data_IF_109397921429
#
_entry.id   IF_109397921429
#
_cell.length_a   1.000
_cell.length_b   1.000
_cell.length_c   1.000
_cell.angle_alpha   90.00
_cell.angle_beta   90.00
_cell.angle_gamma   90.00
#
_symmetry.space_group_name_H-M   'P 1'
#
loop_
_entity.id
_entity.type
_entity.pdbx_description
1 polymer ?
2 water ?
#
# COMPACT_ATOMS: atom_id res chain seq x y z
N UNK A 2 7.27 21.07 3.47
CA UNK A 2 7.79 19.76 3.82
C UNK A 2 7.04 19.15 5.01
N UNK A 3 6.19 19.91 5.70
CA UNK A 3 5.18 19.34 6.58
C UNK A 3 3.81 19.66 6.01
N UNK A 4 3.03 18.61 5.72
CA UNK A 4 1.68 18.73 5.20
C UNK A 4 0.68 18.51 6.32
N UNK A 5 -0.42 19.26 6.27
CA UNK A 5 -1.53 19.09 7.21
C UNK A 5 -2.86 18.83 6.53
N UNK A 6 -3.01 19.16 5.25
CA UNK A 6 -4.25 18.96 4.52
C UNK A 6 -3.96 18.16 3.26
N UNK A 7 -5.02 17.69 2.62
CA UNK A 7 -4.91 16.83 1.44
C UNK A 7 -3.96 17.44 0.41
N UNK A 8 -3.00 16.63 -0.02
CA UNK A 8 -2.03 17.08 -1.01
C UNK A 8 -1.42 15.87 -1.69
N UNK A 9 -1.18 15.99 -3.00
CA UNK A 9 -0.39 15.03 -3.75
C UNK A 9 0.72 15.77 -4.46
N UNK A 10 1.84 15.08 -4.67
CA UNK A 10 2.97 15.72 -5.31
C UNK A 10 4.08 14.74 -5.56
N UNK A 11 5.23 15.26 -5.99
CA UNK A 11 6.42 14.46 -6.19
C UNK A 11 7.62 15.19 -5.62
N UNK A 12 8.51 14.43 -4.99
CA UNK A 12 9.77 14.97 -4.52
C UNK A 12 10.79 13.83 -4.48
N UNK A 13 12.04 14.15 -4.86
CA UNK A 13 13.14 13.19 -4.80
C UNK A 13 12.82 11.90 -5.56
N UNK A 14 11.98 12.01 -6.58
CA UNK A 14 11.61 10.84 -7.36
C UNK A 14 10.51 10.00 -6.77
N UNK A 15 9.87 10.42 -5.68
CA UNK A 15 8.79 9.66 -5.07
C UNK A 15 7.50 10.46 -5.12
N UNK A 16 6.42 9.82 -5.58
CA UNK A 16 5.11 10.43 -5.51
C UNK A 16 4.58 10.28 -4.08
N UNK A 17 4.04 11.35 -3.52
CA UNK A 17 3.56 11.33 -2.14
C UNK A 17 2.10 11.76 -2.08
N UNK A 18 1.44 11.35 -1.01
CA UNK A 18 0.08 11.82 -0.76
C UNK A 18 -0.24 11.78 0.73
N UNK A 19 -0.92 12.83 1.18
CA UNK A 19 -1.66 12.85 2.43
C UNK A 19 -3.13 13.02 2.04
N UNK A 20 -3.99 12.17 2.60
CA UNK A 20 -5.42 12.32 2.37
C UNK A 20 -6.18 11.95 3.63
N UNK A 21 -7.21 12.74 3.94
CA UNK A 21 -8.15 12.44 5.00
C UNK A 21 -9.51 12.98 4.58
N UNK A 22 -10.57 12.34 5.06
CA UNK A 22 -11.88 12.95 4.88
C UNK A 22 -12.21 13.93 6.00
N UNK A 23 -11.67 13.72 7.20
CA UNK A 23 -11.82 14.64 8.31
C UNK A 23 -10.82 14.26 9.39
N UNK A 24 -10.50 15.22 10.24
CA UNK A 24 -9.65 14.98 11.40
C UNK A 24 -8.34 15.71 11.29
N UNK A 25 -7.44 15.38 12.22
CA UNK A 25 -6.12 15.99 12.30
C UNK A 25 -5.09 15.04 11.71
N UNK A 26 -4.30 15.54 10.76
CA UNK A 26 -3.25 14.75 10.12
C UNK A 26 -2.03 15.62 9.92
N UNK A 27 -0.84 15.03 10.05
CA UNK A 27 0.37 15.71 9.66
C UNK A 27 1.33 14.72 9.02
N UNK A 28 2.08 15.20 8.03
CA UNK A 28 3.03 14.35 7.30
C UNK A 28 4.28 15.17 7.01
N UNK A 29 5.42 14.71 7.51
CA UNK A 29 6.70 15.35 7.22
C UNK A 29 7.32 14.63 6.04
N UNK A 30 7.64 15.37 4.98
CA UNK A 30 8.26 14.79 3.79
C UNK A 30 9.77 14.88 3.94
N UNK A 31 10.39 13.75 4.25
CA UNK A 31 11.83 13.65 4.37
C UNK A 31 12.42 13.18 3.04
N UNK A 32 13.71 12.87 3.04
CA UNK A 32 14.36 12.56 1.78
C UNK A 32 13.78 11.32 1.13
N UNK A 33 13.83 11.30 -0.21
CA UNK A 33 13.55 10.07 -0.94
C UNK A 33 12.17 9.54 -0.64
N UNK A 34 12.10 8.27 -0.28
CA UNK A 34 10.82 7.66 0.04
C UNK A 34 10.39 7.80 1.48
N UNK A 35 11.14 8.51 2.30
CA UNK A 35 10.88 8.51 3.74
C UNK A 35 9.91 9.62 4.14
N UNK A 36 9.17 9.36 5.22
CA UNK A 36 8.21 10.34 5.70
C UNK A 36 7.81 9.95 7.10
N UNK A 37 7.23 10.91 7.80
CA UNK A 37 6.78 10.74 9.16
C UNK A 37 5.35 11.26 9.26
N UNK A 38 4.50 10.61 10.07
CA UNK A 38 3.11 11.04 10.07
C UNK A 38 2.45 10.80 11.43
N UNK A 39 1.34 11.49 11.62
CA UNK A 39 0.55 11.39 12.83
C UNK A 39 -0.90 11.72 12.51
N UNK A 40 -1.83 11.08 13.21
CA UNK A 40 -3.23 11.33 12.97
C UNK A 40 -4.01 11.24 14.27
N UNK A 41 -5.13 11.96 14.33
CA UNK A 41 -6.02 11.87 15.47
C UNK A 41 -7.38 12.41 15.05
N UNK A 42 -8.43 11.87 15.69
CA UNK A 42 -9.80 12.32 15.46
C UNK A 42 -10.22 12.19 14.00
N UNK A 43 -9.63 11.24 13.27
CA UNK A 43 -9.93 11.08 11.86
C UNK A 43 -11.07 10.09 11.68
N UNK A 44 -11.71 10.16 10.51
CA UNK A 44 -12.57 9.06 10.05
C UNK A 44 -11.71 8.11 9.23
N UNK A 45 -11.26 8.56 8.06
CA UNK A 45 -10.31 7.83 7.23
C UNK A 45 -9.12 8.72 6.92
N UNK A 46 -7.91 8.15 6.96
CA UNK A 46 -6.75 8.88 6.49
C UNK A 46 -5.73 7.92 5.89
N UNK A 47 -4.82 8.47 5.11
CA UNK A 47 -3.73 7.70 4.54
C UNK A 47 -2.55 8.62 4.31
N UNK A 48 -1.35 8.04 4.40
CA UNK A 48 -0.09 8.70 4.10
C UNK A 48 0.74 7.74 3.25
N UNK A 49 1.28 8.20 2.11
CA UNK A 49 2.00 7.24 1.29
C UNK A 49 3.11 7.89 0.46
N UNK A 50 4.13 7.09 0.14
CA UNK A 50 5.18 7.48 -0.79
C UNK A 50 5.52 6.29 -1.67
N UNK A 51 5.55 6.50 -2.97
CA UNK A 51 5.90 5.43 -3.90
C UNK A 51 6.01 5.98 -5.30
N UNK A 52 5.38 5.33 -6.26
CA UNK A 52 5.48 5.81 -7.64
C UNK A 52 4.18 5.55 -8.39
N UNK A 53 3.70 6.56 -9.09
CA UNK A 53 2.71 6.37 -10.14
C UNK A 53 3.47 6.11 -11.44
N UNK A 54 3.33 4.91 -11.98
CA UNK A 54 4.22 4.48 -13.05
C UNK A 54 3.90 5.23 -14.33
N UNK A 55 4.96 5.58 -15.07
CA UNK A 55 4.81 6.53 -16.16
C UNK A 55 4.22 5.97 -17.43
N UNK A 56 4.36 4.66 -17.65
CA UNK A 56 3.86 4.02 -18.85
C UNK A 56 2.58 3.25 -18.58
N UNK A 57 2.18 2.47 -19.58
CA UNK A 57 1.12 1.48 -19.43
C UNK A 57 1.76 0.12 -19.65
N UNK A 58 2.33 -0.45 -18.60
CA UNK A 58 3.15 -1.63 -18.74
C UNK A 58 2.75 -2.70 -17.73
N UNK A 59 2.97 -3.95 -18.11
CA UNK A 59 2.80 -5.07 -17.20
C UNK A 59 3.97 -5.12 -16.22
N UNK A 60 3.82 -5.89 -15.14
CA UNK A 60 4.96 -5.99 -14.24
C UNK A 60 6.13 -6.71 -14.90
N UNK A 61 5.86 -7.61 -15.86
CA UNK A 61 6.97 -8.22 -16.59
C UNK A 61 7.76 -7.20 -17.38
N UNK A 62 7.10 -6.16 -17.86
CA UNK A 62 7.78 -5.12 -18.63
C UNK A 62 8.49 -4.13 -17.70
N UNK A 63 7.83 -3.75 -16.60
CA UNK A 63 8.42 -2.75 -15.71
C UNK A 63 9.69 -3.28 -15.08
N UNK A 64 9.75 -4.58 -14.80
CA UNK A 64 10.85 -5.15 -14.06
C UNK A 64 10.52 -5.18 -12.59
N UNK A 65 11.52 -5.56 -11.79
CA UNK A 65 11.29 -5.78 -10.37
C UNK A 65 10.70 -4.55 -9.70
N UNK A 66 9.71 -4.77 -8.84
CA UNK A 66 9.16 -3.74 -7.98
C UNK A 66 9.29 -4.25 -6.56
N UNK A 67 10.06 -3.55 -5.73
CA UNK A 67 10.21 -4.01 -4.35
C UNK A 67 10.45 -2.82 -3.45
N UNK A 68 10.06 -2.97 -2.18
CA UNK A 68 10.23 -1.91 -1.18
C UNK A 68 11.12 -2.46 -0.08
N UNK A 69 12.29 -1.85 0.10
CA UNK A 69 13.19 -2.16 1.22
C UNK A 69 12.91 -1.06 2.23
N UNK A 70 12.19 -1.40 3.30
CA UNK A 70 11.57 -0.35 4.11
C UNK A 70 11.79 -0.62 5.59
N UNK A 71 11.51 0.41 6.37
CA UNK A 71 11.46 0.30 7.81
C UNK A 71 10.57 1.37 8.39
N UNK A 72 9.76 1.00 9.38
CA UNK A 72 8.81 1.96 9.94
C UNK A 72 8.70 1.74 11.44
N UNK A 73 8.84 2.81 12.21
CA UNK A 73 8.51 2.77 13.63
C UNK A 73 7.03 3.14 13.75
N UNK A 74 6.21 2.15 14.06
CA UNK A 74 4.78 2.15 13.75
C UNK A 74 3.98 2.01 15.03
N UNK A 75 3.27 3.08 15.44
CA UNK A 75 2.54 3.10 16.71
C UNK A 75 1.09 3.53 16.50
N UNK A 76 0.28 2.68 15.88
CA UNK A 76 -1.16 2.97 15.80
C UNK A 76 -1.82 2.80 17.16
N UNK A 77 -2.83 3.63 17.42
CA UNK A 77 -3.59 3.53 18.68
C UNK A 77 -4.92 2.80 18.51
N UNK A 78 -5.37 2.56 17.29
CA UNK A 78 -6.60 1.84 17.00
C UNK A 78 -6.52 1.17 15.63
N UNK A 79 -7.57 1.28 14.81
CA UNK A 79 -7.56 0.66 13.49
C UNK A 79 -6.56 1.37 12.59
N UNK A 80 -5.71 0.59 11.93
CA UNK A 80 -4.63 1.11 11.10
C UNK A 80 -3.98 -0.07 10.38
N UNK A 81 -3.37 0.19 9.23
CA UNK A 81 -2.47 -0.83 8.71
C UNK A 81 -1.34 -0.18 7.93
N UNK A 82 -0.30 -0.99 7.71
CA UNK A 82 0.96 -0.60 7.08
C UNK A 82 1.17 -1.56 5.92
N UNK A 83 1.25 -1.04 4.70
CA UNK A 83 1.21 -1.94 3.55
C UNK A 83 1.83 -1.28 2.34
N UNK A 84 2.09 -2.09 1.31
CA UNK A 84 2.22 -1.58 -0.05
C UNK A 84 0.83 -1.55 -0.68
N UNK A 85 0.50 -0.44 -1.32
CA UNK A 85 -0.84 -0.21 -1.85
C UNK A 85 -0.71 0.22 -3.31
N UNK A 86 -1.59 -0.26 -4.16
CA UNK A 86 -1.57 0.24 -5.52
C UNK A 86 -2.76 -0.22 -6.33
N UNK A 87 -2.67 0.02 -7.64
CA UNK A 87 -3.72 -0.34 -8.58
C UNK A 87 -3.11 -0.90 -9.85
N UNK A 88 -3.89 -1.72 -10.56
CA UNK A 88 -3.66 -1.98 -11.98
C UNK A 88 -4.90 -1.58 -12.75
N UNK A 89 -4.74 -1.47 -14.08
CA UNK A 89 -5.85 -1.23 -14.99
C UNK A 89 -5.84 -2.31 -16.07
N UNK A 90 -7.02 -2.57 -16.63
CA UNK A 90 -7.18 -3.58 -17.68
C UNK A 90 -6.52 -4.92 -17.35
N UNK A 91 -6.97 -5.62 -16.30
CA UNK A 91 -8.16 -5.32 -15.49
C UNK A 91 -7.89 -4.37 -14.32
N UNK A 92 -8.97 -3.73 -13.85
CA UNK A 92 -8.92 -2.79 -12.75
C UNK A 92 -8.85 -3.55 -11.42
N UNK A 93 -7.74 -3.38 -10.70
CA UNK A 93 -7.49 -4.10 -9.46
C UNK A 93 -6.89 -3.12 -8.46
N UNK A 94 -7.42 -3.11 -7.24
CA UNK A 94 -6.79 -2.43 -6.11
C UNK A 94 -6.08 -3.48 -5.27
N UNK A 95 -4.78 -3.31 -5.01
CA UNK A 95 -4.04 -4.38 -4.34
C UNK A 95 -3.33 -3.86 -3.09
N UNK A 96 -3.12 -4.78 -2.16
CA UNK A 96 -2.57 -4.50 -0.84
C UNK A 96 -1.62 -5.61 -0.46
N UNK A 97 -0.44 -5.25 0.05
CA UNK A 97 0.46 -6.22 0.67
C UNK A 97 0.71 -5.70 2.07
N UNK A 98 0.07 -6.31 3.06
CA UNK A 98 -0.02 -5.75 4.41
C UNK A 98 0.99 -6.44 5.31
N UNK A 99 1.89 -5.66 5.92
CA UNK A 99 2.87 -6.23 6.85
C UNK A 99 2.52 -6.00 8.32
N UNK A 100 1.83 -4.92 8.65
CA UNK A 100 1.40 -4.75 10.05
C UNK A 100 0.06 -4.02 10.09
N UNK A 101 -0.52 -3.98 11.29
CA UNK A 101 -1.85 -3.43 11.50
C UNK A 101 -2.01 -3.11 12.98
N UNK A 102 -3.03 -2.30 13.27
CA UNK A 102 -3.39 -1.99 14.64
C UNK A 102 -4.40 -2.97 15.22
N UNK A 103 -5.58 -2.45 15.55
CA UNK A 103 -6.56 -3.23 16.31
C UNK A 103 -7.21 -4.32 15.48
N UNK A 104 -7.23 -4.15 14.16
CA UNK A 104 -7.98 -5.04 13.28
C UNK A 104 -7.07 -5.48 12.15
N UNK A 105 -7.03 -6.78 11.91
CA UNK A 105 -6.23 -7.33 10.81
C UNK A 105 -7.08 -7.32 9.54
N UNK A 106 -6.70 -6.56 8.51
CA UNK A 106 -7.51 -6.49 7.29
C UNK A 106 -7.37 -7.76 6.48
N UNK A 107 -8.28 -8.03 5.54
CA UNK A 107 -9.44 -7.21 5.16
C UNK A 107 -10.77 -7.75 5.68
N UNK A 108 -10.73 -8.78 6.52
CA UNK A 108 -11.94 -9.51 6.87
C UNK A 108 -12.23 -10.57 5.82
N UNK A 109 -13.21 -11.40 6.12
CA UNK A 109 -13.47 -12.50 5.20
C UNK A 109 -12.44 -13.61 5.38
N UNK A 110 -12.40 -14.51 4.40
CA UNK A 110 -11.63 -15.73 4.51
C UNK A 110 -10.57 -15.81 3.40
N UNK A 111 -9.34 -16.22 3.72
CA UNK A 111 -8.31 -16.33 2.68
C UNK A 111 -8.59 -17.48 1.72
N UNK A 112 -7.93 -17.41 0.57
CA UNK A 112 -8.00 -18.44 -0.45
C UNK A 112 -6.65 -19.11 -0.72
N UNK A 113 -5.59 -18.73 -0.01
CA UNK A 113 -4.28 -19.32 -0.24
C UNK A 113 -3.26 -18.66 0.67
N UNK A 114 -2.04 -19.19 0.66
CA UNK A 114 -0.93 -18.57 1.38
C UNK A 114 0.30 -18.47 0.50
N UNK A 115 1.07 -17.40 0.70
CA UNK A 115 2.33 -17.16 -0.02
C UNK A 115 3.44 -17.10 1.01
N UNK A 116 4.47 -17.93 0.80
CA UNK A 116 5.67 -17.92 1.64
C UNK A 116 6.74 -17.13 0.91
N UNK A 117 6.99 -15.90 1.35
CA UNK A 117 7.91 -15.00 0.65
C UNK A 117 8.46 -14.02 1.67
N UNK A 118 9.69 -13.55 1.43
CA UNK A 118 10.30 -12.49 2.26
C UNK A 118 10.30 -12.86 3.74
N UNK A 119 10.53 -14.15 4.04
CA UNK A 119 10.64 -14.61 5.40
C UNK A 119 9.34 -14.68 6.17
N UNK A 120 8.21 -14.45 5.51
CA UNK A 120 6.92 -14.49 6.18
C UNK A 120 5.94 -15.39 5.45
N UNK A 121 4.77 -15.53 6.05
CA UNK A 121 3.63 -16.19 5.46
C UNK A 121 2.54 -15.16 5.26
N UNK A 122 1.97 -15.10 4.06
CA UNK A 122 0.91 -14.13 3.74
C UNK A 122 -0.36 -14.88 3.37
N UNK A 123 -1.47 -14.47 4.00
CA UNK A 123 -2.79 -14.93 3.57
C UNK A 123 -3.24 -14.13 2.36
N UNK A 124 -3.80 -14.81 1.37
CA UNK A 124 -4.25 -14.19 0.12
C UNK A 124 -5.77 -14.06 0.17
N UNK A 125 -6.28 -12.85 -0.11
CA UNK A 125 -7.72 -12.62 -0.18
C UNK A 125 -8.08 -11.95 -1.49
N UNK A 126 -9.32 -12.17 -1.95
CA UNK A 126 -9.82 -11.47 -3.13
C UNK A 126 -11.24 -11.01 -2.88
N UNK A 127 -11.57 -9.82 -3.38
CA UNK A 127 -12.94 -9.34 -3.37
C UNK A 127 -13.31 -8.79 -4.73
N UNK A 128 -14.61 -8.68 -4.96
CA UNK A 128 -15.18 -7.88 -6.03
C UNK A 128 -15.98 -6.76 -5.39
N UNK A 129 -15.74 -5.52 -5.82
CA UNK A 129 -16.56 -4.39 -5.38
C UNK A 129 -17.29 -3.85 -6.60
N UNK A 130 -18.62 -3.96 -6.58
CA UNK A 130 -19.45 -3.62 -7.75
C UNK A 130 -19.82 -2.14 -7.67
N UNK A 131 -19.51 -1.39 -8.73
CA UNK A 131 -19.86 0.03 -8.89
C UNK A 131 -19.58 0.84 -7.62
N UNK A 132 -18.30 0.92 -7.27
CA UNK A 132 -17.82 1.65 -6.12
C UNK A 132 -16.70 2.60 -6.55
N UNK A 133 -16.38 3.59 -5.73
CA UNK A 133 -15.34 4.57 -6.12
C UNK A 133 -14.00 3.90 -6.41
N UNK A 134 -13.34 4.38 -7.47
CA UNK A 134 -12.05 3.85 -7.90
C UNK A 134 -11.26 4.94 -8.59
N UNK A 135 -10.05 4.58 -9.04
CA UNK A 135 -9.23 5.52 -9.81
C UNK A 135 -9.82 5.77 -11.20
N UNK A 136 -10.82 5.01 -11.62
CA UNK A 136 -11.49 5.21 -12.90
C UNK A 136 -12.96 5.57 -12.70
N UNK A 137 -13.26 6.29 -11.61
CA UNK A 137 -14.63 6.65 -11.31
C UNK A 137 -15.37 5.50 -10.64
N UNK A 138 -16.68 5.64 -10.58
CA UNK A 138 -17.54 4.63 -9.96
C UNK A 138 -17.69 3.47 -10.94
N UNK A 139 -17.14 2.31 -10.57
CA UNK A 139 -17.14 1.17 -11.48
C UNK A 139 -16.80 -0.07 -10.66
N UNK A 140 -16.74 -1.22 -11.32
CA UNK A 140 -16.46 -2.48 -10.65
C UNK A 140 -14.98 -2.82 -10.74
N UNK A 141 -14.42 -3.30 -9.63
CA UNK A 141 -13.02 -3.67 -9.60
C UNK A 141 -12.82 -4.82 -8.62
N UNK A 142 -11.69 -5.52 -8.76
CA UNK A 142 -11.29 -6.53 -7.80
C UNK A 142 -10.33 -5.89 -6.79
N UNK A 143 -10.30 -6.46 -5.59
CA UNK A 143 -9.23 -6.17 -4.64
C UNK A 143 -8.44 -7.44 -4.41
N UNK A 144 -7.10 -7.32 -4.44
CA UNK A 144 -6.21 -8.42 -4.08
C UNK A 144 -5.49 -8.05 -2.80
N UNK A 145 -5.43 -8.98 -1.85
CA UNK A 145 -4.69 -8.76 -0.60
C UNK A 145 -3.71 -9.89 -0.36
N UNK A 146 -2.49 -9.53 0.06
CA UNK A 146 -1.60 -10.43 0.78
C UNK A 146 -1.42 -9.84 2.18
N UNK A 147 -1.74 -10.59 3.22
CA UNK A 147 -1.68 -10.07 4.59
C UNK A 147 -0.79 -10.99 5.43
N UNK A 148 0.29 -10.44 5.97
CA UNK A 148 1.22 -11.27 6.73
C UNK A 148 0.49 -11.90 7.92
N UNK A 149 0.86 -13.13 8.26
CA UNK A 149 0.16 -13.80 9.36
C UNK A 149 0.61 -13.29 10.72
N UNK A 150 1.79 -12.66 10.79
CA UNK A 150 2.30 -12.01 11.99
C UNK A 150 2.82 -10.64 11.58
N UNK A 151 2.73 -9.67 12.48
CA UNK A 151 3.12 -8.32 12.16
C UNK A 151 4.64 -8.20 12.03
N UNK A 152 5.07 -7.34 11.10
CA UNK A 152 6.44 -6.85 11.08
C UNK A 152 6.42 -5.44 10.52
N UNK A 153 7.47 -4.67 10.80
CA UNK A 153 7.51 -3.27 10.35
C UNK A 153 8.82 -2.90 9.68
N UNK A 154 9.62 -3.88 9.26
CA UNK A 154 10.78 -3.59 8.43
C UNK A 154 11.15 -4.84 7.66
N UNK A 155 11.79 -4.65 6.52
CA UNK A 155 12.22 -5.75 5.69
C UNK A 155 12.04 -5.38 4.24
N UNK A 156 12.02 -6.40 3.37
CA UNK A 156 11.79 -6.20 1.96
C UNK A 156 10.42 -6.78 1.61
N UNK A 157 9.60 -6.00 0.92
CA UNK A 157 8.38 -6.50 0.28
C UNK A 157 8.68 -6.59 -1.21
N UNK A 158 8.83 -7.81 -1.71
CA UNK A 158 9.10 -8.03 -3.13
C UNK A 158 7.75 -8.08 -3.82
N UNK A 159 7.30 -6.92 -4.30
CA UNK A 159 5.96 -6.80 -4.87
C UNK A 159 5.81 -7.72 -6.07
N UNK A 160 6.86 -7.78 -6.91
CA UNK A 160 6.85 -8.66 -8.08
C UNK A 160 6.51 -10.11 -7.71
N UNK A 161 7.05 -10.61 -6.59
CA UNK A 161 6.75 -11.98 -6.22
C UNK A 161 5.30 -12.17 -5.79
N UNK A 162 4.70 -11.17 -5.14
CA UNK A 162 3.27 -11.25 -4.86
C UNK A 162 2.47 -11.22 -6.16
N UNK A 163 2.83 -10.33 -7.09
CA UNK A 163 2.18 -10.30 -8.39
C UNK A 163 2.22 -11.66 -9.06
N UNK A 164 3.42 -12.28 -9.08
CA UNK A 164 3.57 -13.56 -9.74
C UNK A 164 2.77 -14.65 -9.05
N UNK A 165 2.77 -14.65 -7.72
CA UNK A 165 2.00 -15.64 -6.97
C UNK A 165 0.51 -15.47 -7.21
N UNK A 166 0.02 -14.22 -7.16
CA UNK A 166 -1.39 -13.97 -7.43
C UNK A 166 -1.78 -14.49 -8.80
N UNK A 167 -0.95 -14.22 -9.82
CA UNK A 167 -1.29 -14.68 -11.16
C UNK A 167 -1.28 -16.20 -11.24
N UNK A 168 -0.36 -16.86 -10.52
CA UNK A 168 -0.40 -18.32 -10.46
C UNK A 168 -1.66 -18.83 -9.79
N UNK A 169 -2.18 -18.09 -8.81
CA UNK A 169 -3.44 -18.43 -8.14
C UNK A 169 -4.66 -17.95 -8.91
N UNK A 170 -4.47 -17.58 -10.18
CA UNK A 170 -5.57 -17.21 -11.06
C UNK A 170 -6.05 -15.79 -10.95
N UNK A 171 -5.28 -14.92 -10.31
CA UNK A 171 -5.66 -13.52 -10.07
C UNK A 171 -4.88 -12.66 -11.05
N UNK A 172 -5.53 -12.26 -12.14
CA UNK A 172 -4.86 -11.56 -13.24
C UNK A 172 -4.44 -10.15 -12.83
N UNK A 173 -3.23 -9.76 -13.24
CA UNK A 173 -2.75 -8.39 -13.05
C UNK A 173 -2.90 -7.62 -14.36
N UNK A 174 -3.40 -6.39 -14.27
CA UNK A 174 -3.39 -5.48 -15.39
C UNK A 174 -2.07 -4.73 -15.46
N UNK A 175 -2.05 -3.69 -16.30
CA UNK A 175 -0.91 -2.78 -16.34
C UNK A 175 -0.78 -2.07 -15.00
N UNK A 176 0.44 -1.95 -14.48
CA UNK A 176 0.60 -1.45 -13.12
C UNK A 176 0.46 0.07 -13.13
N UNK A 177 -0.47 0.57 -12.33
CA UNK A 177 -0.77 1.99 -12.29
C UNK A 177 0.07 2.73 -11.26
N UNK A 178 0.19 2.17 -10.05
CA UNK A 178 0.97 2.80 -9.00
C UNK A 178 1.26 1.76 -7.92
N UNK A 179 2.28 2.06 -7.11
CA UNK A 179 2.55 1.25 -5.91
C UNK A 179 3.25 2.15 -4.91
N UNK A 180 2.84 2.08 -3.64
CA UNK A 180 3.41 2.97 -2.65
C UNK A 180 3.37 2.32 -1.28
N UNK A 181 4.35 2.69 -0.44
CA UNK A 181 4.30 2.32 0.98
C UNK A 181 3.31 3.24 1.67
N UNK A 182 2.40 2.65 2.45
CA UNK A 182 1.14 3.29 2.81
C UNK A 182 0.85 3.06 4.27
N UNK A 183 0.47 4.11 4.99
CA UNK A 183 -0.02 4.02 6.36
C UNK A 183 -1.47 4.48 6.33
N UNK A 184 -2.38 3.62 6.78
CA UNK A 184 -3.81 3.90 6.82
C UNK A 184 -4.26 4.04 8.27
N UNK A 185 -5.24 4.91 8.49
CA UNK A 185 -5.91 4.97 9.78
C UNK A 185 -7.41 5.03 9.58
N UNK A 186 -8.14 4.45 10.55
CA UNK A 186 -9.59 4.46 10.51
C UNK A 186 -10.14 4.68 11.91
N UNK A 187 -10.86 5.78 12.10
CA UNK A 187 -11.52 6.11 13.36
C UNK A 187 -10.60 5.87 14.55
N UNK A 188 -9.41 6.46 14.47
CA UNK A 188 -8.36 6.16 15.45
C UNK A 188 -7.39 7.34 15.49
N UNK A 189 -6.40 7.20 16.35
CA UNK A 189 -5.22 8.05 16.36
C UNK A 189 -3.99 7.18 16.19
N UNK A 190 -2.86 7.80 15.88
CA UNK A 190 -1.63 7.03 15.80
C UNK A 190 -0.51 7.86 15.21
N UNK A 191 0.64 7.20 15.05
CA UNK A 191 1.79 7.83 14.41
C UNK A 191 2.64 6.74 13.79
N UNK A 192 3.47 7.15 12.82
CA UNK A 192 4.40 6.23 12.19
C UNK A 192 5.51 7.05 11.58
N UNK A 193 6.74 6.57 11.74
CA UNK A 193 7.88 7.18 11.10
C UNK A 193 8.49 6.17 10.14
N UNK A 194 8.31 6.42 8.84
CA UNK A 194 8.94 5.61 7.80
C UNK A 194 10.36 6.11 7.62
N UNK A 195 11.31 5.48 8.32
CA UNK A 195 12.70 5.91 8.31
C UNK A 195 13.50 5.32 7.16
N UNK A 196 12.93 4.34 6.46
CA UNK A 196 13.59 3.75 5.30
C UNK A 196 12.50 3.34 4.32
N UNK A 197 12.68 3.68 3.05
CA UNK A 197 11.72 3.30 2.02
C UNK A 197 12.41 3.40 0.68
N UNK A 198 13.17 2.37 0.31
CA UNK A 198 13.89 2.34 -0.96
C UNK A 198 13.09 1.48 -1.91
N UNK A 199 12.50 2.12 -2.92
CA UNK A 199 11.65 1.42 -3.88
C UNK A 199 12.45 1.08 -5.12
N UNK A 200 12.63 -0.20 -5.39
CA UNK A 200 13.22 -0.64 -6.64
C UNK A 200 12.17 -0.63 -7.74
N UNK A 201 12.52 -0.07 -8.91
CA UNK A 201 11.66 -0.12 -10.09
C UNK A 201 12.54 -0.47 -11.29
N UNK A 202 12.69 -1.74 -11.57
CA UNK A 202 13.35 -2.15 -12.81
C UNK A 202 14.23 -3.35 -12.66
N UNK A 203 14.58 -3.95 -13.79
CA UNK A 203 15.54 -5.01 -13.80
C UNK A 203 14.96 -6.32 -13.31
N UNK A 204 15.86 -7.24 -13.02
CA UNK A 204 15.49 -8.55 -12.52
C UNK A 204 15.89 -8.65 -11.06
N UNK A 205 17.19 -8.76 -10.82
#
# INVERSE_FOLDING_TARGET
ATTLYENKTGTEDGYDYELWKDSGNTSMILNGGGTFSCQWSNINNCLFRKGKKFGGNQSYQQIGNISFDYGCDYHPNGNSYLCVYGWTTSPLVEFYIVDSWGSWRPPGGSPKGQIYVDGGTYDVYETTRVNQPSIQGNTTFQQYFSVRTERRTSGTINVTEHFKAWERMGMRMGNIYEAALNVEGYQSSGSANVYKNNMTIGGSSGQSGNQGGNQGGNQGGNQGGNTGSQTSGNETIVQCESMTKGGQYTGNINNPFGGVALYGNNDKVSYTQYFASGTHDFTLRGCSNNDNMARVDLKIGGETKGTFYYGGSYPAEYTIKNVNHGTGNQTIELVVTADNGQWDANIDYLKIGGAGVGGNESSGGNQGGNEGNQGGNAGNEGGNQAGNTGNQGGNEGNAGGQAQSGDNIVQCESMSKAGQYTGNINNPFDHHHHHH
#
